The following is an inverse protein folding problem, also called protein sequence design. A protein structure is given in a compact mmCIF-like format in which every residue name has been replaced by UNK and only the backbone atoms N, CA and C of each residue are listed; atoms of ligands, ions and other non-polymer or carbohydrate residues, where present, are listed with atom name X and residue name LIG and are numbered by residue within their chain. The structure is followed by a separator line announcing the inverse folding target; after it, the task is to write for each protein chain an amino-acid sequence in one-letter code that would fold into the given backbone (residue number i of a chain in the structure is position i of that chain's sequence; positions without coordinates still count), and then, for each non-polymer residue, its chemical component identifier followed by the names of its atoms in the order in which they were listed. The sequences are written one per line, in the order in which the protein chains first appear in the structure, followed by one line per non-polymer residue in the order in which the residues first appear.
data_IF_940833946972
#
_entry.id   IF_940833946972
#
_cell.length_a   1.000
_cell.length_b   1.000
_cell.length_c   1.000
_cell.angle_alpha   90.00
_cell.angle_beta   90.00
_cell.angle_gamma   90.00
#
_symmetry.space_group_name_H-M   'P 1'
#
loop_
_entity.id
_entity.type
_entity.pdbx_description
1 polymer ?
#
# COMPACT_ATOMS: atom_id res chain seq x y z
N UNK A 1 -17.98 -45.64 21.04
CA UNK A 1 -16.37 -44.88 20.34
C UNK A 1 -16.02 -45.42 18.94
N UNK A 2 -16.86 -46.31 18.14
CA UNK A 2 -16.44 -46.08 16.68
C UNK A 2 -17.36 -45.32 15.90
N UNK A 3 -18.73 -45.16 16.12
CA UNK A 3 -19.60 -44.31 16.08
C UNK A 3 -19.22 -42.69 15.34
N UNK A 4 -18.46 -42.07 16.41
CA UNK A 4 -17.73 -40.77 15.98
C UNK A 4 -16.76 -41.02 14.80
N UNK A 5 -15.76 -41.77 15.13
CA UNK A 5 -15.06 -42.19 14.41
C UNK A 5 -15.04 -42.41 12.75
N UNK A 6 -16.20 -42.68 12.94
CA UNK A 6 -17.13 -42.91 10.89
C UNK A 6 -17.47 -42.27 10.83
N UNK A 7 -17.98 -41.09 11.77
CA UNK A 7 -18.37 -40.20 11.12
C UNK A 7 -17.61 -38.86 10.30
N UNK A 8 -16.61 -38.89 11.19
CA UNK A 8 -15.67 -37.94 10.78
C UNK A 8 -14.98 -38.68 9.89
N UNK A 9 -14.73 -39.60 9.40
CA UNK A 9 -13.93 -40.48 8.19
C UNK A 9 -15.00 -40.01 7.04
N UNK A 10 -16.39 -39.68 7.32
CA UNK A 10 -16.96 -39.81 6.37
C UNK A 10 -17.55 -38.35 5.79
N UNK A 11 -17.45 -37.37 6.75
CA UNK A 11 -16.86 -35.93 6.62
C UNK A 11 -16.32 -35.67 5.69
N UNK A 12 -14.59 -36.63 6.32
CA UNK A 12 -13.35 -36.14 5.15
C UNK A 12 -13.49 -36.18 4.01
N UNK A 13 -14.01 -37.78 4.02
CA UNK A 13 -13.99 -38.37 2.42
C UNK A 13 -15.25 -37.41 1.53
N UNK A 14 -16.48 -36.55 2.24
CA UNK A 14 -17.10 -36.01 1.48
C UNK A 14 -16.51 -34.57 1.21
N UNK A 15 -15.66 -34.07 1.72
CA UNK A 15 -14.89 -32.96 1.42
C UNK A 15 -13.69 -33.14 0.24
N UNK A 16 -13.14 -34.62 0.40
CA UNK A 16 -12.12 -35.10 -0.55
C UNK A 16 -12.58 -35.33 -1.89
N UNK A 17 -13.53 -35.69 -2.13
CA UNK A 17 -14.27 -35.46 -3.68
C UNK A 17 -15.22 -34.72 -3.68
N UNK A 18 -15.08 -33.51 -3.20
CA UNK A 18 -15.74 -32.38 -3.59
C UNK A 18 -14.82 -31.07 -3.88
N UNK A 19 -14.13 -31.14 -4.97
CA UNK A 19 -12.82 -30.09 -5.39
C UNK A 19 -13.72 -28.73 -5.33
N UNK A 20 -14.73 -28.70 -6.08
CA UNK A 20 -15.23 -27.74 -6.04
C UNK A 20 -15.78 -26.75 -5.05
N UNK A 21 -15.46 -27.38 -3.83
CA UNK A 21 -15.77 -26.66 -2.56
C UNK A 21 -14.42 -25.93 -1.80
N UNK A 22 -13.29 -26.90 -2.96
CA UNK A 22 -12.04 -26.21 -2.12
C UNK A 22 -11.97 -24.60 -2.21
N UNK A 23 -11.89 -23.79 -1.28
CA UNK A 23 -11.78 -22.64 -1.49
C UNK A 23 -10.72 -21.48 -1.09
N UNK A 24 -9.99 -21.88 -2.28
CA UNK A 24 -8.49 -21.58 -2.44
C UNK A 24 -8.23 -20.79 -3.51
N UNK A 25 -6.85 -20.21 -4.25
CA UNK A 25 -6.79 -19.16 -4.74
C UNK A 25 -5.61 -19.75 -5.01
N UNK A 26 -4.76 -20.12 -6.60
CA UNK A 26 -3.19 -20.28 -7.13
C UNK A 26 -2.44 -19.39 -7.30
N UNK A 27 -2.37 -18.52 -6.18
CA UNK A 27 -0.72 -16.94 -6.25
C UNK A 27 0.26 -18.09 -6.99
N UNK A 28 0.80 -17.53 -8.15
CA UNK A 28 0.76 -15.86 -8.52
C UNK A 28 -0.14 -15.88 -9.63
N UNK A 29 -0.99 -16.83 -10.61
CA UNK A 29 -1.83 -17.16 -11.58
C UNK A 29 -3.59 -16.54 -11.03
N UNK A 30 -3.83 -16.92 -9.82
CA UNK A 30 -5.04 -16.10 -9.61
C UNK A 30 -4.78 -15.16 -8.54
N UNK A 31 -5.13 -13.85 -8.08
CA UNK A 31 -4.58 -13.25 -7.94
C UNK A 31 -5.76 -12.59 -7.32
N UNK A 32 -5.97 -11.99 -5.43
CA UNK A 32 -6.71 -11.41 -4.43
C UNK A 32 -7.32 -10.00 -5.30
N UNK A 33 -8.46 -9.30 -5.47
CA UNK A 33 -8.62 -8.44 -5.55
C UNK A 33 -8.97 -7.66 -4.15
N UNK A 34 -8.29 -6.84 -3.64
CA UNK A 34 -8.31 -5.99 -2.33
C UNK A 34 -9.75 -5.10 -2.50
N UNK A 35 -10.10 -4.53 -1.32
CA UNK A 35 -11.27 -4.07 -1.52
C UNK A 35 -10.57 -2.69 -1.80
N UNK A 36 -12.08 -1.57 -1.81
CA UNK A 36 -11.88 -0.31 -2.24
C UNK A 36 -10.67 0.60 -1.11
N UNK A 37 -11.16 0.16 0.28
CA UNK A 37 -10.30 0.66 1.28
C UNK A 37 -9.04 0.16 1.72
N UNK A 38 -8.70 -0.95 1.09
CA UNK A 38 -7.47 -1.75 1.82
C UNK A 38 -6.44 -0.80 1.54
N UNK A 39 -5.28 -0.98 2.52
CA UNK A 39 -4.26 -0.72 2.56
C UNK A 39 -3.36 -0.64 2.77
N UNK A 40 -2.63 -0.43 1.20
CA UNK A 40 -1.34 -1.28 0.94
C UNK A 40 -0.21 -0.36 0.24
N UNK A 41 0.46 -0.14 -0.60
CA UNK A 41 1.70 0.88 -1.00
C UNK A 41 1.06 2.34 -1.26
N UNK A 42 1.85 3.20 -0.53
CA UNK A 42 1.56 4.66 -0.27
C UNK A 42 2.00 5.00 -1.76
N UNK A 43 0.74 5.99 -2.17
CA UNK A 43 0.82 6.25 -3.36
C UNK A 43 0.90 7.97 -3.59
N UNK A 44 2.17 9.27 -4.25
CA UNK A 44 1.93 10.03 -4.06
C UNK A 44 1.13 10.62 -5.72
N UNK A 45 -0.10 11.89 -5.23
CA UNK A 45 -0.70 12.14 -6.91
C UNK A 45 -0.21 13.23 -7.37
N UNK A 46 -0.28 13.25 -8.66
CA UNK A 46 -0.16 14.40 -9.37
C UNK A 46 -1.47 14.97 -9.66
N UNK A 47 -1.11 16.32 -9.81
CA UNK A 47 -2.67 17.24 -10.31
C UNK A 47 -2.92 16.81 -11.92
N UNK A 48 -4.05 17.47 -12.19
CA UNK A 48 -4.41 17.72 -13.81
C UNK A 48 -3.24 17.79 -14.89
N UNK A 49 -2.17 18.42 -14.15
CA UNK A 49 -1.25 19.37 -15.25
C UNK A 49 0.47 18.62 -14.91
N UNK A 50 0.01 17.38 -14.10
CA UNK A 50 1.04 16.88 -13.78
C UNK A 50 2.17 17.23 -12.52
N UNK A 51 2.05 18.13 -12.17
CA UNK A 51 2.79 18.97 -11.04
C UNK A 51 2.29 18.09 -10.09
N UNK A 52 3.17 18.03 -9.01
CA UNK A 52 3.05 17.26 -7.63
C UNK A 52 2.10 17.73 -6.73
N UNK A 53 1.02 16.91 -6.05
CA UNK A 53 -0.19 17.70 -5.19
C UNK A 53 0.63 18.06 -3.70
N UNK A 54 1.40 17.36 -3.54
CA UNK A 54 2.30 17.23 -2.13
C UNK A 54 3.11 18.84 -2.06
N UNK A 55 3.02 19.55 -1.16
CA UNK A 55 3.60 21.06 -0.42
C UNK A 55 4.56 21.05 0.54
N UNK A 56 4.88 19.72 0.74
CA UNK A 56 5.87 19.39 2.13
C UNK A 56 5.28 19.86 3.69
N UNK A 57 3.49 19.92 3.07
CA UNK A 57 3.34 20.47 5.11
C UNK A 57 4.05 19.85 6.41
N UNK A 58 4.48 18.37 6.17
CA UNK A 58 4.63 17.64 7.08
C UNK A 58 3.96 17.23 7.91
N UNK A 59 2.37 17.34 7.76
CA UNK A 59 1.44 16.55 8.31
C UNK A 59 1.52 15.51 8.65
N UNK A 60 1.48 14.38 8.10
CA UNK A 60 1.97 13.31 7.64
C UNK A 60 2.75 12.82 8.52
N UNK A 61 3.96 13.36 8.33
CA UNK A 61 5.09 12.95 9.52
C UNK A 61 5.03 13.09 10.76
N UNK A 62 3.95 14.32 10.96
CA UNK A 62 3.51 14.82 12.46
C UNK A 62 2.71 13.52 13.06
N UNK A 63 1.53 12.72 12.09
CA UNK A 63 0.61 12.05 12.69
C UNK A 63 1.42 10.71 12.48
N UNK A 64 2.65 10.55 12.02
CA UNK A 64 2.85 9.20 12.07
C UNK A 64 2.82 8.25 13.09
N UNK A 65 2.67 7.14 13.69
CA UNK A 65 2.26 6.71 15.03
C UNK A 65 3.94 6.01 15.14
N UNK A 66 4.55 5.63 13.68
CA UNK A 66 5.92 4.90 13.75
C UNK A 66 6.69 5.85 13.07
N UNK A 67 6.61 6.82 13.25
CA UNK A 67 7.59 7.81 12.83
C UNK A 67 8.66 7.55 12.12
N UNK A 68 8.18 7.19 10.24
CA UNK A 68 8.44 6.10 9.40
C UNK A 68 8.53 7.20 8.28
N UNK A 69 8.24 8.96 8.23
CA UNK A 69 7.95 9.65 7.08
C UNK A 69 8.93 10.77 7.59
N UNK A 70 9.91 10.73 6.40
CA UNK A 70 10.72 12.02 6.14
C UNK A 70 10.39 12.55 5.15
N UNK A 71 9.92 14.51 5.47
CA UNK A 71 9.79 15.41 4.79
C UNK A 71 10.62 16.46 4.64
N UNK A 72 11.69 16.74 3.81
CA UNK A 72 12.19 18.20 3.60
C UNK A 72 11.16 19.23 2.66
N UNK A 73 11.22 19.99 2.98
CA UNK A 73 10.37 21.46 1.69
C UNK A 73 11.64 22.02 0.96
N UNK A 74 11.44 22.30 -0.35
CA UNK A 74 11.99 22.92 -1.36
C UNK A 74 10.96 24.16 -1.81
N UNK A 75 11.96 25.33 -1.91
CA UNK A 75 10.92 26.30 -3.27
C UNK A 75 11.69 26.26 -4.52
N UNK A 76 10.26 26.20 -5.59
CA UNK A 76 10.61 26.42 -6.67
C UNK A 76 11.45 27.78 -6.97
N UNK A 77 11.34 28.35 -8.08
CA UNK A 77 11.84 29.90 -8.80
C UNK A 77 10.76 30.36 -8.61
N UNK A 78 9.17 29.84 -8.51
CA UNK A 78 8.26 30.82 -8.71
C UNK A 78 7.58 31.06 -7.28
N UNK A 79 7.88 30.52 -5.89
CA UNK A 79 7.64 30.49 -4.85
C UNK A 79 7.04 29.46 -4.40
N UNK A 80 6.39 28.33 -5.07
CA UNK A 80 5.83 27.28 -4.72
C UNK A 80 6.60 26.25 -3.79
N UNK A 81 5.85 25.87 -2.70
CA UNK A 81 6.47 24.76 -1.98
C UNK A 81 6.14 23.48 -2.72
N UNK A 82 7.85 22.93 -2.70
CA UNK A 82 7.10 20.65 -2.94
C UNK A 82 8.41 20.36 -2.12
N UNK A 83 7.72 19.19 -2.04
CA UNK A 83 8.46 18.01 -1.38
C UNK A 83 10.01 18.11 -1.98
N UNK A 84 11.26 18.34 -1.43
CA UNK A 84 12.56 18.63 -2.08
C UNK A 84 12.67 16.95 -2.05
N UNK A 85 12.50 16.58 -0.41
CA UNK A 85 12.65 14.85 -0.16
C UNK A 85 11.98 14.49 0.65
N UNK A 86 11.08 13.27 0.40
CA UNK A 86 10.32 12.78 0.61
C UNK A 86 10.36 11.01 0.65
N UNK A 87 10.36 10.88 1.87
CA UNK A 87 10.97 9.20 2.28
C UNK A 87 9.81 8.39 3.06
N UNK A 88 9.25 7.08 2.71
CA UNK A 88 8.72 6.50 3.58
C UNK A 88 9.61 5.46 4.03
N UNK A 89 10.01 4.93 5.17
CA UNK A 89 10.67 3.65 5.56
C UNK A 89 9.76 2.62 5.78
N UNK A 90 9.43 1.82 5.17
CA UNK A 90 8.57 0.69 4.77
C UNK A 90 8.32 -0.53 6.14
N UNK A 91 9.61 -0.63 6.69
CA UNK A 91 9.70 -1.69 7.46
C UNK A 91 9.32 -0.71 9.18
N UNK A 92 9.67 0.39 8.65
CA UNK A 92 8.81 1.00 10.24
C UNK A 92 6.96 0.94 10.28
N UNK A 93 6.63 1.38 8.76
CA UNK A 93 5.52 1.51 8.43
C UNK A 93 4.38 0.40 8.95
N UNK A 94 3.02 0.93 9.49
CA UNK A 94 2.10 0.08 10.27
C UNK A 94 0.47 -0.01 9.30
N UNK A 95 1.04 0.75 7.77
CA UNK A 95 -0.10 0.96 7.13
C UNK A 95 -1.32 1.26 7.93
N UNK A 96 -1.24 1.87 8.83
CA UNK A 96 -2.10 2.60 9.63
C UNK A 96 -3.36 4.13 8.45
N UNK A 97 -3.03 4.55 7.51
CA UNK A 97 -3.64 4.97 7.13
C UNK A 97 -4.33 6.37 7.72
N UNK A 98 -3.30 7.14 8.77
CA UNK A 98 -3.76 8.30 9.41
C UNK A 98 -2.82 9.73 8.37
N UNK A 99 -1.52 8.97 7.96
CA UNK A 99 -1.25 9.62 6.46
C UNK A 99 -1.73 10.67 5.31
N UNK A 100 -2.71 9.47 4.89
CA UNK A 100 -3.91 9.78 4.12
C UNK A 100 -4.84 10.70 4.73
N UNK A 101 -5.63 10.46 6.00
CA UNK A 101 -6.51 11.16 6.71
C UNK A 101 -6.00 12.39 6.66
N UNK A 102 -4.79 12.78 6.94
CA UNK A 102 -3.97 14.06 7.81
C UNK A 102 -3.97 14.72 6.51
N UNK A 103 -3.37 14.24 5.24
CA UNK A 103 -3.70 14.96 3.80
C UNK A 103 -4.58 16.01 3.26
N UNK A 104 -3.88 17.62 3.80
CA UNK A 104 -4.91 18.43 3.70
C UNK A 104 -4.85 18.69 1.78
N UNK A 105 -4.24 18.13 1.19
CA UNK A 105 -4.42 18.32 -0.51
C UNK A 105 -4.38 17.41 -1.22
N UNK A 106 -4.69 16.33 -0.11
CA UNK A 106 -5.55 14.80 -0.96
C UNK A 106 -3.86 14.41 -1.66
N UNK A 107 -2.77 14.36 -1.49
CA UNK A 107 -1.71 13.99 -1.94
C UNK A 107 -0.94 12.87 -1.92
N UNK A 108 -1.40 12.10 -1.05
CA UNK A 108 -0.99 10.59 -0.91
C UNK A 108 -2.15 9.28 -0.49
N UNK A 109 -2.06 8.40 -1.06
CA UNK A 109 -3.34 7.78 -0.92
C UNK A 109 -2.62 6.33 -0.96
N UNK A 110 -3.26 5.24 0.15
CA UNK A 110 -3.40 4.01 0.13
C UNK A 110 -3.56 3.11 -0.87
N UNK A 111 -2.84 2.23 -1.70
CA UNK A 111 -3.17 1.79 -2.98
C UNK A 111 -3.16 0.38 -2.76
N UNK A 112 -4.04 -0.44 -3.61
CA UNK A 112 -4.14 -1.63 -3.18
C UNK A 112 -3.23 -2.79 -3.52
N UNK A 113 -1.40 -2.06 -3.74
CA UNK A 113 -0.57 -2.69 -4.01
C UNK A 113 0.10 -3.41 -2.80
N UNK A 114 -0.55 -5.16 -2.74
CA UNK A 114 0.07 -5.70 -1.38
C UNK A 114 1.71 -6.41 -1.52
N UNK A 115 2.59 -6.19 -2.69
CA UNK A 115 3.28 -7.38 -3.03
C UNK A 115 4.96 -6.25 -2.89
N UNK A 116 4.93 -6.29 -1.93
CA UNK A 116 5.93 -5.10 -1.47
C UNK A 116 7.34 -6.04 -1.02
N UNK A 117 6.89 -7.46 -1.00
CA UNK A 117 8.34 -7.72 -0.64
C UNK A 117 9.74 -7.56 -1.54
N UNK A 118 11.36 -7.14 -0.58
CA UNK A 118 12.15 -6.78 -1.73
C UNK A 118 13.19 -7.69 -0.87
N UNK A 119 14.80 -7.91 -1.65
CA UNK A 119 15.90 -8.56 -1.07
C UNK A 119 16.54 -8.02 0.20
N UNK A 120 16.63 -6.81 -0.56
CA UNK A 120 17.33 -5.90 0.96
C UNK A 120 16.76 -5.09 1.84
N UNK A 121 17.37 -4.10 2.70
CA UNK A 121 16.83 -3.73 3.88
C UNK A 121 16.84 -2.19 3.07
N UNK A 122 17.50 -1.83 2.74
CA UNK A 122 17.78 -0.75 1.85
C UNK A 122 16.63 -0.35 0.83
N UNK A 123 16.20 -0.95 0.04
CA UNK A 123 15.04 -0.86 -0.69
C UNK A 123 13.81 -0.89 -0.05
N UNK A 124 13.51 -1.35 1.28
CA UNK A 124 12.10 -0.43 1.89
C UNK A 124 12.20 0.90 2.30
N UNK A 125 13.19 1.58 1.49
CA UNK A 125 13.52 2.89 2.04
C UNK A 125 12.41 3.66 0.65
N UNK A 126 11.29 3.78 1.07
CA UNK A 126 10.54 4.62 -0.29
C UNK A 126 10.83 5.72 -0.34
N UNK A 127 11.86 6.44 -1.64
CA UNK A 127 12.29 7.76 -2.29
C UNK A 127 10.81 8.19 -2.93
N UNK A 128 10.16 9.37 -3.06
CA UNK A 128 9.42 10.08 -3.48
C UNK A 128 9.62 9.88 -5.25
N UNK A 129 10.32 9.40 -6.07
CA UNK A 129 10.46 9.21 -7.19
C UNK A 129 9.41 7.49 -7.28
N UNK A 130 10.13 7.02 -6.48
CA UNK A 130 8.71 5.51 -6.14
C UNK A 130 7.56 5.30 -5.55
N UNK A 131 7.31 6.15 -5.48
CA UNK A 131 6.01 6.68 -4.93
C UNK A 131 4.73 7.35 -5.77
N UNK A 132 5.73 8.48 -6.59
CA UNK A 132 5.11 8.94 -7.69
C UNK A 132 4.74 8.10 -9.14
N UNK A 133 3.25 8.05 -9.18
CA UNK A 133 2.42 7.37 -10.37
C UNK A 133 3.77 8.37 -11.69
N UNK A 134 4.20 7.40 -12.94
CA UNK A 134 4.45 7.79 -13.91
C UNK A 134 3.10 8.83 -14.56
N UNK A 135 4.47 9.48 -15.43
CA UNK A 135 3.60 10.51 -16.44
C UNK A 135 2.52 10.08 -16.88
N UNK A 136 1.08 10.31 -16.60
CA UNK A 136 0.52 9.94 -17.50
C UNK A 136 0.39 10.95 -19.07
N UNK A 137 1.33 10.07 -19.92
CA UNK A 137 1.27 10.75 -21.45
C UNK A 137 -0.07 10.93 -22.05
N UNK A 138 -0.70 11.70 -22.36
CA UNK A 138 -1.83 12.89 -22.77
C UNK A 138 -2.04 11.49 -24.49
N UNK A 139 -2.36 10.67 -24.71
CA UNK A 139 -3.24 10.21 -25.72
C UNK A 139 -3.85 11.46 -25.91
#
# INVERSE_FOLDING_TARGET
MIKPLIQGLALTLKYFLRPSKVITMQYPDERWTPYPRFRGLHELQRDENGKEKCDACGLCAKVCPAECISVKSGKNEQGDKYASVYEINMFRCIFCGYCEEACPNEALYLRQNYELATEDVKDQVYTKERLLPPLRESR
#
